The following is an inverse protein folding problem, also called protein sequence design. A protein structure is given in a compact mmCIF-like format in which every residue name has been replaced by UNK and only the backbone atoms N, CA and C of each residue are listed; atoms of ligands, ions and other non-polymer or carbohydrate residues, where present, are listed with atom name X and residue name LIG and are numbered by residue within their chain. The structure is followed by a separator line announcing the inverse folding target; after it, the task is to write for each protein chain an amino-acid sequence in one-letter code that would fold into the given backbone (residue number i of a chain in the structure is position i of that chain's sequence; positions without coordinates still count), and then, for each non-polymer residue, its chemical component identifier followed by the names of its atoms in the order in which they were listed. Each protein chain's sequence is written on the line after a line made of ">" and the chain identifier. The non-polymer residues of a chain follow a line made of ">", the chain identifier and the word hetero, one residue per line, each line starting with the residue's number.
data_IF_124151898999
#
_entry.id   IF_124151898999
#
_cell.length_a   1.000
_cell.length_b   1.000
_cell.length_c   1.000
_cell.angle_alpha   90.00
_cell.angle_beta   90.00
_cell.angle_gamma   90.00
#
_symmetry.space_group_name_H-M   'P 1'
#
loop_
_entity.id
_entity.type
_entity.pdbx_description
1 polymer ?
#
# COMPACT_ATOMS: atom_id res chain seq x y z
N UNK A 1 51.14 8.06 -21.96
CA UNK A 1 50.02 7.06 -22.00
C UNK A 1 49.18 7.54 -20.68
N UNK A 2 48.00 7.78 -21.32
CA UNK A 2 46.98 7.96 -20.31
C UNK A 2 46.08 6.77 -19.94
N UNK A 3 46.09 6.78 -18.39
CA UNK A 3 45.15 6.22 -17.43
C UNK A 3 43.70 6.29 -18.09
N UNK A 4 43.41 5.29 -18.45
CA UNK A 4 42.14 4.87 -18.93
C UNK A 4 41.09 4.47 -17.43
N UNK A 5 40.31 5.53 -16.88
CA UNK A 5 39.69 5.80 -15.81
C UNK A 5 38.42 4.46 -16.36
N UNK A 6 38.60 3.04 -15.56
CA UNK A 6 37.05 1.95 -15.70
C UNK A 6 36.19 2.60 -14.86
N UNK A 7 34.93 3.24 -15.57
CA UNK A 7 33.99 3.55 -15.16
C UNK A 7 33.28 2.06 -15.70
N UNK A 8 32.87 1.46 -14.02
CA UNK A 8 32.27 0.56 -13.36
C UNK A 8 30.67 0.66 -13.92
N UNK A 9 30.43 0.48 -15.35
CA UNK A 9 28.60 0.84 -15.62
C UNK A 9 28.55 -0.77 -14.71
N UNK A 10 27.35 -0.83 -13.79
CA UNK A 10 26.52 -1.58 -12.81
C UNK A 10 25.43 -1.70 -13.39
N UNK A 11 25.55 -2.38 -14.20
CA UNK A 11 24.48 -3.18 -14.67
C UNK A 11 23.56 -3.71 -14.47
N UNK A 12 22.29 -2.69 -13.57
CA UNK A 12 21.22 -3.23 -13.18
C UNK A 12 20.83 -3.85 -13.81
N UNK A 13 20.69 -5.68 -13.20
CA UNK A 13 19.60 -6.55 -14.13
C UNK A 13 18.36 -6.19 -13.91
N UNK A 14 17.91 -6.26 -15.23
CA UNK A 14 16.27 -6.16 -14.77
C UNK A 14 16.40 -8.33 -14.38
N UNK A 15 15.25 -8.05 -13.27
CA UNK A 15 15.25 -9.12 -12.60
C UNK A 15 14.45 -9.68 -13.40
N UNK A 16 14.82 -10.56 -13.78
CA UNK A 16 13.37 -11.47 -15.02
C UNK A 16 13.64 -13.06 -13.73
N UNK A 17 13.54 -12.98 -12.58
CA UNK A 17 13.36 -13.77 -11.78
C UNK A 17 12.25 -13.02 -10.66
N UNK A 18 11.30 -14.03 -10.26
CA UNK A 18 10.36 -13.46 -9.45
C UNK A 18 10.53 -13.73 -7.95
N UNK A 19 11.52 -12.57 -7.57
CA UNK A 19 11.24 -12.75 -6.10
C UNK A 19 11.29 -11.46 -5.18
N UNK A 20 10.55 -11.33 -4.15
CA UNK A 20 10.49 -10.33 -3.12
C UNK A 20 11.58 -9.56 -3.07
N UNK A 21 11.51 -8.43 -3.20
CA UNK A 21 12.78 -7.16 -2.22
C UNK A 21 13.15 -7.81 -0.79
N UNK A 22 14.42 -7.48 -0.83
CA UNK A 22 15.09 -7.70 0.71
C UNK A 22 14.96 -6.48 1.11
N UNK A 23 14.92 -6.62 2.85
CA UNK A 23 15.00 -5.22 3.36
C UNK A 23 16.49 -4.41 3.00
N UNK A 24 17.37 -4.87 2.35
CA UNK A 24 18.33 -4.21 2.15
C UNK A 24 18.05 -3.14 0.50
N UNK A 25 17.79 -4.07 0.18
CA UNK A 25 17.51 -3.66 -1.39
C UNK A 25 16.37 -2.54 -1.19
N UNK A 26 15.27 -2.60 -0.62
CA UNK A 26 14.07 -1.49 -0.34
C UNK A 26 14.78 -0.22 0.20
N UNK A 27 16.23 -0.57 1.34
CA UNK A 27 16.28 0.55 2.24
C UNK A 27 17.39 1.49 1.20
N UNK A 28 18.33 0.23 0.35
CA UNK A 28 19.38 0.93 -0.71
C UNK A 28 18.12 2.00 -2.00
N UNK A 29 17.15 1.35 -2.02
CA UNK A 29 16.18 2.24 -3.54
C UNK A 29 15.93 3.55 -2.57
N UNK A 30 15.37 3.29 -1.35
CA UNK A 30 14.94 4.56 -0.60
C UNK A 30 16.04 5.80 -0.04
N UNK A 31 17.20 5.60 -0.38
CA UNK A 31 18.32 6.11 -0.11
C UNK A 31 18.69 6.85 -1.42
N UNK A 32 18.78 6.00 -2.71
CA UNK A 32 18.86 6.68 -4.01
C UNK A 32 17.69 7.58 -4.65
N UNK A 33 16.71 7.08 -4.03
CA UNK A 33 15.58 8.02 -4.29
C UNK A 33 14.96 9.01 -3.10
N UNK A 34 15.05 9.15 -2.58
CA UNK A 34 14.98 10.12 -1.10
C UNK A 34 13.43 9.80 -0.77
N UNK A 35 12.20 9.71 -1.52
CA UNK A 35 11.25 9.54 -1.19
C UNK A 35 10.43 8.49 -2.21
N UNK A 36 9.38 7.63 -2.28
CA UNK A 36 8.29 6.80 -3.27
C UNK A 36 7.44 7.34 -3.87
N UNK A 37 6.69 7.49 -4.59
CA UNK A 37 5.06 7.42 -4.76
C UNK A 37 5.03 6.34 -4.83
N UNK A 38 3.82 6.07 -3.76
CA UNK A 38 2.37 5.15 -3.69
C UNK A 38 1.85 5.67 -4.94
N UNK A 39 0.95 4.99 -5.48
CA UNK A 39 -0.37 5.45 -6.25
C UNK A 39 -1.38 5.49 -5.74
N UNK A 40 -2.39 5.37 -6.19
CA UNK A 40 -3.90 6.14 -5.88
C UNK A 40 -4.96 4.97 -5.73
N UNK A 41 -6.57 5.25 -5.95
CA UNK A 41 -7.63 4.93 -5.71
C UNK A 41 -7.83 3.93 -6.68
N UNK A 42 -7.55 2.97 -6.89
CA UNK A 42 -7.83 1.72 -7.74
C UNK A 42 -9.44 1.96 -7.75
N UNK A 43 -10.26 1.63 -6.80
CA UNK A 43 -11.83 1.49 -7.66
C UNK A 43 -12.18 2.52 -7.49
N UNK A 44 -11.82 3.92 -7.37
CA UNK A 44 -12.43 5.12 -7.66
C UNK A 44 -12.13 5.07 -9.34
N UNK A 45 -10.55 4.70 -9.73
CA UNK A 45 -10.63 4.31 -11.33
C UNK A 45 -11.12 3.70 -11.93
N UNK A 46 -11.79 2.67 -11.60
CA UNK A 46 -12.66 1.33 -12.39
C UNK A 46 -13.48 2.24 -12.39
N UNK A 47 -14.60 2.78 -11.74
CA UNK A 47 -15.50 3.13 -11.40
C UNK A 47 -15.52 4.95 -12.73
N UNK A 48 -14.61 5.41 -12.33
CA UNK A 48 -14.15 6.48 -13.55
C UNK A 48 -14.53 5.86 -15.22
N UNK A 49 -13.76 4.59 -15.07
CA UNK A 49 -14.06 3.96 -16.77
C UNK A 49 -15.27 3.15 -16.87
N UNK A 50 -16.39 3.01 -15.90
CA UNK A 50 -17.32 2.82 -16.29
C UNK A 50 -17.65 1.24 -15.50
N UNK A 51 -17.20 0.61 -14.30
CA UNK A 51 -17.12 -0.24 -13.69
C UNK A 51 -18.35 -0.30 -12.48
N UNK A 52 -19.15 -0.81 -12.15
CA UNK A 52 -20.54 -0.91 -11.01
C UNK A 52 -19.35 -1.67 -10.56
N UNK A 53 -18.97 -0.83 -9.11
CA UNK A 53 -18.69 -2.07 -7.67
C UNK A 53 -19.46 -2.23 -6.68
N UNK A 54 -20.64 -1.74 -6.83
CA UNK A 54 -21.49 -2.21 -5.46
C UNK A 54 -21.70 -3.54 -5.51
N UNK A 55 -20.90 -4.35 -5.06
CA UNK A 55 -20.49 -5.74 -4.31
C UNK A 55 -20.10 -6.02 -3.14
N UNK A 56 -19.94 -6.82 -2.27
CA UNK A 56 -19.10 -7.04 -0.93
C UNK A 56 -17.78 -7.47 -1.15
N UNK A 57 -17.52 -8.00 -2.34
CA UNK A 57 -16.25 -8.05 -2.85
C UNK A 57 -15.41 -6.80 -3.37
N UNK A 58 -16.55 -5.09 -3.66
CA UNK A 58 -15.69 -4.08 -4.42
C UNK A 58 -14.70 -4.71 -5.91
N UNK A 59 -13.55 -3.87 -5.51
CA UNK A 59 -12.86 -4.38 -7.15
C UNK A 59 -12.53 -5.34 -6.95
N UNK A 60 -12.79 -6.21 -5.67
CA UNK A 60 -11.77 -7.68 -6.13
C UNK A 60 -12.69 -8.10 -6.83
N UNK A 61 -14.03 -8.03 -7.07
CA UNK A 61 -14.82 -8.71 -8.01
C UNK A 61 -14.41 -8.67 -9.39
N UNK A 62 -13.72 -7.10 -9.97
CA UNK A 62 -13.52 -6.95 -10.90
C UNK A 62 -12.13 -7.60 -11.26
N UNK A 63 -11.18 -8.22 -10.83
CA UNK A 63 -10.46 -9.66 -10.62
C UNK A 63 -10.96 -10.77 -12.04
N UNK A 64 -12.11 -10.76 -11.63
CA UNK A 64 -12.86 -12.02 -12.15
C UNK A 64 -13.42 -11.66 -13.78
N UNK A 65 -14.26 -10.16 -13.58
CA UNK A 65 -14.76 -9.77 -14.38
C UNK A 65 -14.34 -8.75 -15.64
N UNK A 66 -13.42 -7.84 -15.00
CA UNK A 66 -12.56 -6.81 -15.71
C UNK A 66 -10.86 -6.42 -15.64
N UNK A 67 -10.46 -7.51 -15.47
CA UNK A 67 -8.78 -7.78 -15.56
C UNK A 67 -8.21 -6.91 -16.05
N UNK A 68 -8.65 -6.60 -17.60
CA UNK A 68 -7.78 -5.71 -18.30
C UNK A 68 -7.70 -4.34 -18.14
N UNK A 69 -8.79 -3.85 -17.11
CA UNK A 69 -9.22 -2.21 -16.86
C UNK A 69 -8.58 -2.40 -15.74
N UNK A 70 -8.25 -3.33 -15.18
CA UNK A 70 -7.53 -3.08 -13.77
C UNK A 70 -5.67 -3.10 -14.02
N UNK A 71 -5.98 -3.88 -15.21
CA UNK A 71 -4.13 -3.10 -15.69
C UNK A 71 -3.86 -1.90 -16.11
N UNK A 72 -5.02 -1.56 -17.33
CA UNK A 72 -5.22 0.15 -17.47
C UNK A 72 -4.70 1.07 -16.19
N UNK A 73 -5.53 0.45 -15.17
CA UNK A 73 -5.71 1.80 -14.23
C UNK A 73 -3.84 1.77 -13.25
N UNK A 74 -3.65 0.60 -13.47
CA UNK A 74 -1.71 0.64 -13.13
C UNK A 74 -0.98 1.30 -13.80
N UNK A 75 -1.49 0.96 -15.28
CA UNK A 75 -0.70 1.59 -16.03
C UNK A 75 -0.65 3.52 -15.97
N UNK A 76 -1.78 3.64 -16.07
CA UNK A 76 -2.02 5.13 -15.78
C UNK A 76 -1.47 5.74 -14.31
N UNK A 77 -1.49 5.29 -13.49
CA UNK A 77 -0.57 5.44 -12.28
C UNK A 77 0.82 5.54 -11.84
N UNK A 78 1.48 4.83 -12.98
CA UNK A 78 3.22 4.50 -13.30
C UNK A 78 3.34 5.50 -14.25
N UNK A 79 2.21 5.77 -15.23
CA UNK A 79 2.65 7.09 -16.14
C UNK A 79 2.26 8.30 -15.20
N UNK A 80 1.15 8.46 -14.58
CA UNK A 80 1.35 9.75 -13.89
C UNK A 80 2.46 10.10 -12.64
N UNK A 81 3.30 9.17 -12.46
CA UNK A 81 4.45 8.88 -11.58
C UNK A 81 4.72 8.49 -10.33
N UNK A 82 3.59 7.11 -10.24
CA UNK A 82 3.10 6.41 -9.19
C UNK A 82 5.06 5.39 -9.02
N UNK A 83 6.08 4.96 -8.25
CA UNK A 83 6.88 4.36 -8.46
C UNK A 83 6.28 2.76 -7.68
N UNK A 84 5.23 2.83 -6.94
CA UNK A 84 4.71 1.97 -6.46
C UNK A 84 2.84 1.73 -6.65
N UNK A 85 2.80 0.32 -7.54
CA UNK A 85 1.48 0.17 -7.60
C UNK A 85 0.91 -1.06 -6.58
N UNK A 86 -0.21 -0.77 -5.66
CA UNK A 86 -0.99 -1.41 -4.74
C UNK A 86 -1.73 -2.51 -5.30
N UNK A 87 -1.72 -3.42 -5.53
CA UNK A 87 -2.20 -4.98 -6.30
C UNK A 87 -4.09 -4.20 -5.62
N UNK A 88 -4.95 -4.68 -6.80
CA UNK A 88 -6.80 -4.89 -6.96
C UNK A 88 -6.70 -6.09 -5.82
N UNK A 89 -5.88 -6.58 -4.80
CA UNK A 89 -6.02 -8.01 -3.98
C UNK A 89 -6.58 -7.29 -2.25
N UNK A 90 -6.91 -5.85 -1.94
CA UNK A 90 -7.27 -5.54 -0.67
C UNK A 90 -8.50 -6.14 -0.28
N UNK A 91 -9.75 -6.60 -0.92
CA UNK A 91 -10.91 -7.45 0.12
C UNK A 91 -11.28 -8.74 -1.35
N UNK A 92 -9.93 -8.96 -1.71
CA UNK A 92 -9.66 -10.06 -2.30
C UNK A 92 -8.98 -11.36 -1.41
N UNK A 93 -9.29 -11.06 0.27
CA UNK A 93 -9.32 -12.40 0.56
C UNK A 93 -9.86 -13.93 -0.58
N UNK A 94 -9.41 -15.09 0.36
CA UNK A 94 -9.70 -16.00 -0.45
C UNK A 94 -10.94 -16.34 0.28
N UNK A 95 -11.07 -16.22 1.30
CA UNK A 95 -12.51 -16.29 2.14
C UNK A 95 -13.77 -15.71 1.63
N UNK A 96 -13.44 -13.94 1.38
CA UNK A 96 -14.53 -13.51 0.58
C UNK A 96 -14.45 -13.54 -0.60
N UNK A 97 -13.73 -13.88 -1.74
CA UNK A 97 -14.13 -14.61 -2.87
C UNK A 97 -14.65 -15.95 -2.81
N UNK A 98 -14.33 -17.13 -2.13
CA UNK A 98 -15.10 -18.38 -1.92
C UNK A 98 -16.86 -17.66 -1.87
N UNK A 99 -16.85 -16.88 -0.69
CA UNK A 99 -18.50 -17.00 -0.07
C UNK A 99 -19.44 -16.24 -0.86
N UNK A 100 -18.32 -15.19 -1.75
CA UNK A 100 -19.19 -14.15 -2.74
C UNK A 100 -19.51 -14.90 -4.20
N UNK A 101 -18.29 -15.52 -4.63
CA UNK A 101 -18.12 -16.11 -6.40
C UNK A 101 -18.86 -17.50 -6.27
N UNK A 102 -18.64 -18.00 -5.43
CA UNK A 102 -18.70 -19.44 -5.23
C UNK A 102 -17.73 -20.21 -6.05
N UNK A 103 -16.17 -19.82 -5.24
CA UNK A 103 -15.40 -20.53 -6.48
C UNK A 103 -15.07 -21.42 -5.10
N UNK A 104 -13.94 -22.36 -5.82
CA UNK A 104 -12.86 -23.16 -4.55
C UNK A 104 -11.81 -22.62 -4.27
N UNK A 105 -10.98 -22.72 -3.47
CA UNK A 105 -9.89 -22.37 -2.67
C UNK A 105 -8.97 -21.76 -3.76
N UNK A 106 -8.17 -22.75 -4.29
CA UNK A 106 -7.07 -22.47 -5.48
C UNK A 106 -7.88 -21.91 -6.58
N UNK A 107 -9.21 -21.52 -6.85
CA UNK A 107 -9.45 -20.45 -7.55
C UNK A 107 -9.46 -19.28 -7.02
N UNK A 108 -9.92 -19.06 -6.25
CA UNK A 108 -9.48 -17.85 -5.22
C UNK A 108 -7.91 -17.04 -4.81
N UNK A 109 -7.23 -18.23 -4.85
CA UNK A 109 -5.67 -18.02 -4.91
C UNK A 109 -5.27 -17.59 -6.58
N UNK A 110 -5.65 -18.21 -7.56
CA UNK A 110 -5.32 -18.10 -8.36
C UNK A 110 -5.94 -15.79 -9.04
N UNK A 111 -7.09 -16.26 -8.48
CA UNK A 111 -7.76 -14.76 -8.76
C UNK A 111 -6.81 -13.98 -7.93
N UNK A 112 -6.43 -14.00 -6.79
CA UNK A 112 -5.27 -13.42 -5.79
C UNK A 112 -4.35 -13.06 -6.81
N UNK A 113 -3.79 -14.03 -7.26
CA UNK A 113 -2.12 -13.98 -7.78
C UNK A 113 -2.40 -13.44 -9.43
N UNK A 114 -3.70 -13.28 -10.20
CA UNK A 114 -3.66 -12.36 -11.23
C UNK A 114 -3.92 -10.90 -10.72
N UNK A 115 -4.03 -10.67 -9.78
CA UNK A 115 -3.97 -9.35 -9.16
C UNK A 115 -2.38 -8.67 -9.27
N UNK A 116 -1.67 -9.64 -8.78
CA UNK A 116 -0.10 -9.34 -8.75
C UNK A 116 0.48 -8.99 -10.45
N UNK A 117 -0.10 -10.29 -10.55
CA UNK A 117 0.39 -10.89 -12.53
C UNK A 117 -0.20 -8.92 -13.34
N UNK A 118 -1.14 -8.50 -12.98
CA UNK A 118 -1.98 -7.38 -13.72
C UNK A 118 -0.87 -6.41 -13.21
N UNK A 119 -0.56 -6.02 -12.35
CA UNK A 119 0.04 -4.61 -12.14
C UNK A 119 1.54 -5.27 -12.61
N UNK A 120 2.44 -6.59 -12.45
CA UNK A 120 3.30 -6.46 -13.15
C UNK A 120 3.51 -6.19 -14.76
N UNK A 121 2.07 -6.75 -15.26
CA UNK A 121 2.22 -6.77 -16.78
C UNK A 121 2.08 -4.88 -17.18
N UNK A 122 1.31 -4.18 -16.29
CA UNK A 122 1.13 -2.43 -16.59
C UNK A 122 2.48 -2.30 -16.24
N UNK A 123 3.69 -2.88 -15.04
CA UNK A 123 4.85 -1.86 -14.87
C UNK A 123 5.50 -2.52 -16.23
N UNK A 124 5.46 -3.69 -16.72
CA UNK A 124 6.22 -3.62 -18.29
C UNK A 124 5.75 -2.77 -19.05
N UNK A 125 4.25 -2.71 -19.45
CA UNK A 125 4.36 -1.59 -20.29
C UNK A 125 4.33 -0.66 -20.54
N UNK A 126 4.46 0.35 -18.99
CA UNK A 126 4.86 1.52 -18.85
C UNK A 126 6.56 1.39 -19.12
N UNK A 127 7.30 0.75 -18.92
CA UNK A 127 8.70 0.99 -19.20
C UNK A 127 8.61 0.72 -20.71
N UNK A 128 7.91 0.02 -21.44
CA UNK A 128 7.50 -0.37 -23.50
C UNK A 128 7.50 1.17 -23.69
N UNK A 129 6.49 2.18 -23.00
CA UNK A 129 6.28 3.58 -23.30
C UNK A 129 7.13 4.22 -23.59
N UNK A 130 8.41 4.09 -23.09
CA UNK A 130 9.46 4.85 -22.66
C UNK A 130 9.63 5.95 -22.54
N UNK A 131 8.35 6.44 -21.40
CA UNK A 131 8.40 7.26 -20.43
C UNK A 131 8.86 7.46 -19.23
N UNK A 132 8.84 5.81 -18.94
CA UNK A 132 9.76 5.85 -17.19
C UNK A 132 11.18 6.37 -17.58
N UNK A 133 11.55 6.99 -16.76
CA UNK A 133 13.05 7.35 -17.03
C UNK A 133 14.21 6.37 -16.61
N UNK A 134 15.35 6.32 -17.24
CA UNK A 134 16.28 5.68 -17.02
C UNK A 134 16.62 5.19 -15.53
N UNK A 135 16.87 3.58 -15.60
CA UNK A 135 17.22 3.49 -14.02
C UNK A 135 15.98 3.54 -12.68
N UNK A 136 14.82 4.27 -13.29
CA UNK A 136 13.85 4.24 -12.17
C UNK A 136 13.34 3.26 -12.18
N UNK A 137 13.14 2.65 -11.27
CA UNK A 137 12.30 1.11 -10.64
C UNK A 137 11.08 1.12 -10.07
N UNK A 138 10.07 0.82 -10.66
CA UNK A 138 8.93 0.38 -10.46
C UNK A 138 8.57 -0.97 -9.54
N UNK A 139 7.83 -0.86 -8.56
CA UNK A 139 7.51 -1.38 -7.67
C UNK A 139 5.88 -2.12 -7.72
N UNK A 140 6.03 -3.31 -7.32
CA UNK A 140 4.47 -3.77 -7.14
C UNK A 140 4.30 -4.08 -5.57
N UNK A 141 3.35 -4.08 -4.68
CA UNK A 141 3.14 -4.05 -3.53
C UNK A 141 1.69 -4.95 -3.38
N UNK A 142 1.90 -6.13 -3.20
CA UNK A 142 0.50 -7.53 -2.54
C UNK A 142 0.08 -6.63 -2.03
N UNK A 143 -1.04 -6.17 -1.69
CA UNK A 143 -2.15 -5.29 -1.09
C UNK A 143 -2.77 -6.64 0.28
N UNK A 144 -3.09 -5.70 1.32
CA UNK A 144 -3.47 -7.27 2.92
C UNK A 144 -4.37 -6.40 3.28
N UNK A 145 -5.71 -6.12 2.75
CA UNK A 145 -6.86 -5.57 3.84
C UNK A 145 -6.84 -6.18 5.10
N UNK A 146 -7.70 -5.72 5.69
CA UNK A 146 -7.64 -6.11 7.46
C UNK A 146 -9.01 -7.04 7.16
N UNK A 147 -9.33 -8.19 8.73
CA UNK A 147 -10.27 -9.08 8.52
C UNK A 147 -11.60 -7.82 8.71
N UNK A 148 -11.72 -6.75 9.27
CA UNK A 148 -12.79 -5.59 8.95
C UNK A 148 -13.30 -5.70 7.52
N UNK A 149 -12.41 -5.38 6.22
CA UNK A 149 -12.62 -5.32 4.97
C UNK A 149 -13.72 -6.45 4.08
N UNK A 150 -13.05 -7.46 5.24
CA UNK A 150 -13.85 -8.99 4.52
C UNK A 150 -15.52 -8.87 5.20
N UNK A 151 -15.63 -7.89 6.13
CA UNK A 151 -16.89 -8.36 6.85
C UNK A 151 -18.01 -6.67 6.28
N UNK A 152 -17.32 -6.42 5.21
CA UNK A 152 -18.39 -5.61 4.44
C UNK A 152 -18.96 -4.25 5.03
N UNK A 153 -18.90 -4.31 6.45
CA UNK A 153 -19.91 -3.11 7.32
C UNK A 153 -18.84 -1.41 7.67
N UNK A 154 -17.83 -1.36 7.43
CA UNK A 154 -17.11 -0.79 7.58
C UNK A 154 -16.42 -0.99 8.99
N UNK A 155 -16.29 -2.12 9.67
CA UNK A 155 -15.40 -2.95 10.96
C UNK A 155 -13.52 -2.15 10.48
N UNK A 156 -12.82 -2.38 9.05
CA UNK A 156 -11.78 -1.68 8.94
C UNK A 156 -11.59 -0.23 9.42
N UNK A 157 -12.86 0.80 9.42
CA UNK A 157 -12.86 2.03 10.09
C UNK A 157 -12.83 1.72 11.92
N UNK A 158 -13.39 1.00 12.48
CA UNK A 158 -13.80 0.70 13.90
C UNK A 158 -12.94 -0.20 14.44
N UNK A 159 -12.40 -1.43 13.79
CA UNK A 159 -11.28 -2.22 14.42
C UNK A 159 -12.14 -3.18 15.83
N UNK A 160 -13.92 -3.13 15.73
CA UNK A 160 -14.52 -3.57 16.67
C UNK A 160 -14.78 -5.21 17.07
N UNK A 161 -14.16 -5.79 15.71
CA UNK A 161 -14.53 -7.17 15.84
C UNK A 161 -13.03 -8.01 16.75
N UNK A 162 -13.58 -8.97 17.30
CA UNK A 162 -12.61 -10.22 17.69
C UNK A 162 -12.19 -10.95 16.89
N UNK A 163 -11.01 -12.09 16.78
CA UNK A 163 -10.75 -12.97 16.19
C UNK A 163 -9.42 -13.54 17.63
N UNK A 164 -9.26 -14.93 17.51
CA UNK A 164 -7.60 -15.31 17.98
C UNK A 164 -6.88 -15.04 16.56
N UNK A 165 -5.44 -14.94 17.16
CA UNK A 165 -4.36 -14.88 16.72
C UNK A 165 -4.39 -15.94 15.93
N UNK A 166 -4.77 -17.27 15.73
CA UNK A 166 -4.94 -18.65 14.81
C UNK A 166 -6.06 -18.03 13.72
N UNK A 167 -6.70 -17.71 13.85
CA UNK A 167 -8.44 -16.86 12.98
C UNK A 167 -8.06 -15.88 12.03
N UNK A 168 -7.18 -15.27 12.55
CA UNK A 168 -6.38 -13.87 12.15
C UNK A 168 -5.15 -14.47 10.76
N UNK A 169 -4.22 -15.53 11.63
CA UNK A 169 -3.05 -15.87 10.65
C UNK A 169 -4.01 -17.14 9.56
N UNK A 170 -4.89 -17.70 9.98
CA UNK A 170 -5.61 -18.65 9.00
C UNK A 170 -5.99 -17.69 7.48
N UNK A 171 -7.05 -16.38 7.95
CA UNK A 171 -7.76 -15.99 6.95
C UNK A 171 -6.57 -15.13 6.59
N UNK A 172 -5.44 -14.40 7.10
CA UNK A 172 -4.81 -14.30 5.95
C UNK A 172 -3.60 -14.97 4.87
N UNK A 173 -3.13 -15.93 5.86
CA UNK A 173 -2.33 -17.17 5.27
C UNK A 173 -2.23 -17.32 3.75
N UNK A 174 -3.32 -17.62 3.28
CA UNK A 174 -3.90 -18.32 2.48
C UNK A 174 -3.23 -16.86 0.92
N UNK A 175 -4.00 -15.88 1.17
CA UNK A 175 -3.84 -14.29 0.17
C UNK A 175 -2.41 -14.34 0.30
N UNK A 176 -1.62 -13.93 1.37
CA UNK A 176 -0.11 -13.46 1.43
C UNK A 176 0.70 -14.67 1.07
N UNK A 177 0.33 -16.00 0.66
CA UNK A 177 1.10 -17.47 -0.25
C UNK A 177 1.04 -17.01 -1.66
N UNK A 178 -0.59 -16.38 -1.89
CA UNK A 178 -0.83 -16.31 -3.14
C UNK A 178 0.07 -14.79 -3.88
N UNK A 179 -0.21 -13.88 -3.25
CA UNK A 179 0.47 -12.62 -3.34
C UNK A 179 3.04 -12.79 -3.83
N UNK A 180 3.00 -13.36 -2.21
CA UNK A 180 4.43 -14.17 -2.28
C UNK A 180 4.41 -14.51 -3.35
N UNK A 181 4.19 -16.20 -3.56
CA UNK A 181 4.27 -17.05 -4.80
C UNK A 181 3.93 -16.57 -5.97
N UNK A 182 3.10 -15.35 -6.05
CA UNK A 182 3.65 -15.14 -8.05
C UNK A 182 4.58 -13.73 -7.91
N UNK A 183 4.99 -13.18 -7.07
CA UNK A 183 6.10 -12.51 -6.66
C UNK A 183 6.05 -11.09 -7.08
N UNK A 184 5.10 -10.59 -5.93
CA UNK A 184 4.90 -9.05 -5.02
C UNK A 184 6.07 -8.89 -4.85
N UNK A 185 6.61 -7.65 -5.44
CA UNK A 185 7.91 -7.02 -4.28
C UNK A 185 8.41 -6.46 -3.18
N UNK A 186 6.69 -6.37 -2.40
CA UNK A 186 6.63 -6.56 -0.96
C UNK A 186 5.14 -6.60 -1.02
N UNK A 187 4.76 -6.71 0.90
CA UNK A 187 3.63 -6.71 1.13
C UNK A 187 3.08 -5.19 1.16
N UNK A 188 1.68 -4.65 0.99
CA UNK A 188 1.06 -3.92 2.00
C UNK A 188 -0.24 -3.95 2.59
N UNK A 189 0.65 -4.24 3.83
CA UNK A 189 -0.72 -4.71 4.80
C UNK A 189 -0.97 -3.29 5.54
N UNK A 190 -2.20 -2.98 4.93
CA UNK A 190 -2.83 -1.30 5.03
C UNK A 190 -4.62 -2.04 5.57
N UNK A 191 -4.40 -0.19 5.77
CA UNK A 191 -5.87 0.26 6.45
C UNK A 191 -6.43 -0.78 7.76
N UNK A 192 -4.92 -0.90 8.59
CA UNK A 192 -5.24 -1.83 9.32
C UNK A 192 -6.01 -1.18 10.92
N UNK A 193 -6.83 -1.34 11.42
CA UNK A 193 -7.25 -0.97 12.65
C UNK A 193 -7.01 -1.47 14.01
N UNK A 194 -6.53 -2.82 14.19
CA UNK A 194 -6.28 -2.79 15.69
C UNK A 194 -5.15 -3.86 15.74
N UNK A 195 -4.59 -3.65 16.92
CA UNK A 195 -3.16 -4.21 17.07
C UNK A 195 -3.57 -5.86 17.14
N UNK A 196 -4.63 -6.23 17.66
CA UNK A 196 -4.14 -8.16 18.10
C UNK A 196 -3.89 -8.63 15.86
N UNK A 197 -4.85 -7.71 15.14
CA UNK A 197 -4.57 -8.32 14.04
C UNK A 197 -3.09 -8.34 13.28
N UNK A 198 -2.29 -7.13 13.90
CA UNK A 198 -1.35 -6.79 13.38
C UNK A 198 -0.65 -7.59 13.90
N UNK A 199 -0.60 -8.02 15.63
CA UNK A 199 0.50 -8.76 15.59
C UNK A 199 0.67 -10.53 15.41
N UNK A 200 -1.00 -10.70 14.79
CA UNK A 200 -1.42 -11.76 14.21
C UNK A 200 -0.60 -12.39 12.73
N UNK A 201 -0.27 -10.81 12.21
CA UNK A 201 0.20 -10.91 10.77
C UNK A 201 1.49 -10.82 10.90
N UNK A 202 2.09 -9.85 11.49
CA UNK A 202 3.81 -9.84 11.88
C UNK A 202 4.28 -11.48 12.39
N UNK A 203 3.71 -11.62 13.05
CA UNK A 203 3.76 -13.74 13.50
C UNK A 203 4.09 -14.26 12.37
N UNK A 204 2.92 -14.32 11.23
CA UNK A 204 2.60 -14.61 10.34
C UNK A 204 3.97 -15.03 9.35
N UNK A 205 4.04 -13.24 9.02
CA UNK A 205 5.40 -13.05 8.10
C UNK A 205 6.63 -13.80 8.76
N UNK A 206 6.97 -13.67 10.12
CA UNK A 206 8.11 -14.29 10.49
C UNK A 206 7.97 -15.65 10.83
N UNK A 207 7.16 -16.35 10.73
CA UNK A 207 7.05 -18.09 11.05
C UNK A 207 6.98 -18.71 9.52
N UNK A 208 6.12 -18.29 8.38
CA UNK A 208 5.67 -19.02 7.13
C UNK A 208 6.36 -18.32 5.96
N UNK A 209 6.70 -17.06 6.48
CA UNK A 209 7.05 -16.06 4.99
C UNK A 209 8.48 -15.44 5.39
N UNK A 210 9.53 -15.59 5.88
CA UNK A 210 10.37 -15.28 6.77
C UNK A 210 11.29 -14.13 5.88
N UNK A 211 11.04 -14.43 3.88
CA UNK A 211 11.93 -13.61 3.25
C UNK A 211 10.69 -12.66 2.77
N UNK A 212 9.69 -12.67 3.10
CA UNK A 212 8.60 -11.56 2.69
C UNK A 212 8.71 -10.25 3.48
N UNK A 213 9.27 -8.95 2.66
CA UNK A 213 8.98 -7.68 3.21
C UNK A 213 7.76 -6.88 3.48
N UNK A 214 7.30 -5.83 4.10
CA UNK A 214 6.18 -5.17 4.17
C UNK A 214 6.37 -4.02 4.28
N UNK A 215 5.39 -3.28 4.25
CA UNK A 215 5.29 -1.75 5.20
C UNK A 215 3.61 -1.91 5.97
N UNK A 216 3.32 -1.60 6.93
CA UNK A 216 1.88 -1.44 7.86
C UNK A 216 1.86 -0.08 7.44
N UNK A 217 0.24 -0.43 7.29
CA UNK A 217 -0.45 1.26 7.03
C UNK A 217 -1.64 1.08 8.60
N UNK A 218 -2.13 2.15 8.95
CA UNK A 218 -3.42 2.34 9.99
C UNK A 218 -4.32 2.90 9.94
N UNK A 219 -5.80 2.67 9.40
CA UNK A 219 -6.22 3.54 10.19
C UNK A 219 -6.89 4.23 11.43
N UNK A 220 -7.32 5.52 11.74
CA UNK A 220 -7.12 6.03 12.82
C UNK A 220 -8.64 6.55 13.26
N UNK A 221 -8.75 6.47 14.83
CA UNK A 221 -9.66 7.18 15.26
C UNK A 221 -9.38 8.62 15.59
N UNK A 222 -8.09 9.06 16.28
CA UNK A 222 -7.84 10.42 16.66
C UNK A 222 -6.29 10.10 15.61
N UNK A 223 -5.49 11.40 16.24
CA UNK A 223 -3.81 11.77 15.57
C UNK A 223 -2.85 11.01 16.34
N UNK A 224 -3.54 9.58 17.78
CA UNK A 224 -2.86 9.15 19.06
C UNK A 224 -3.29 7.94 18.84
N UNK A 225 -4.05 7.46 17.97
CA UNK A 225 -4.66 6.21 18.23
C UNK A 225 -5.41 5.64 17.19
N UNK A 226 -5.34 4.40 16.76
CA UNK A 226 -5.90 3.36 15.72
C UNK A 226 -7.24 3.59 15.91
N UNK A 227 -8.11 2.74 15.24
CA UNK A 227 -9.29 2.86 15.50
C UNK A 227 -10.05 1.64 16.50
N UNK A 228 -9.42 0.77 16.69
CA UNK A 228 -9.92 0.26 18.08
C UNK A 228 -9.24 0.82 19.20
N UNK A 229 -8.76 2.01 18.98
CA UNK A 229 -8.68 2.82 20.00
C UNK A 229 -7.10 2.49 20.87
N UNK A 230 -6.32 1.34 20.18
CA UNK A 230 -5.16 1.48 20.63
C UNK A 230 -3.72 2.35 20.47
N UNK A 231 -3.13 2.66 21.28
CA UNK A 231 -1.78 4.09 21.03
C UNK A 231 -1.30 3.70 19.63
N UNK A 232 -1.24 4.39 18.94
CA UNK A 232 -0.35 4.16 17.38
C UNK A 232 1.54 3.85 17.99
N UNK A 233 1.71 5.05 18.90
CA UNK A 233 3.40 4.16 19.40
C UNK A 233 3.40 2.28 19.60
N UNK A 234 2.74 2.11 20.68
CA UNK A 234 3.06 0.77 20.81
C UNK A 234 2.51 -0.56 19.50
N UNK A 235 1.99 0.24 18.12
CA UNK A 235 2.16 -0.35 16.88
C UNK A 235 3.11 -0.46 16.50
N UNK A 236 3.84 0.68 16.53
CA UNK A 236 5.34 1.72 15.98
C UNK A 236 6.12 0.27 16.31
N UNK A 237 6.21 0.90 17.71
CA UNK A 237 7.58 -0.28 18.63
C UNK A 237 7.26 -1.66 18.10
N UNK A 238 6.07 -2.35 17.77
CA UNK A 238 6.05 -3.14 17.33
C UNK A 238 6.33 -3.60 15.68
N UNK A 239 6.14 -2.71 14.66
CA UNK A 239 7.10 -2.40 13.23
C UNK A 239 8.28 -2.23 13.43
N UNK A 240 8.94 -1.57 14.20
CA UNK A 240 10.21 -1.44 14.78
C UNK A 240 10.95 -2.66 14.95
N UNK A 241 10.54 -3.46 16.04
CA UNK A 241 11.59 -4.47 16.06
C UNK A 241 10.96 -5.69 15.04
N UNK A 242 10.71 -5.89 13.79
CA UNK A 242 10.52 -6.83 12.69
C UNK A 242 11.16 -6.00 12.00
N UNK A 243 12.55 -7.19 11.56
CA UNK A 243 13.51 -6.44 10.33
C UNK A 243 12.61 -6.91 8.86
N UNK A 244 11.10 -7.33 8.95
CA UNK A 244 10.05 -7.90 7.86
C UNK A 244 9.76 -6.46 7.60
N UNK A 245 9.48 -5.40 8.43
CA UNK A 245 8.44 -4.16 8.20
C UNK A 245 9.75 -3.00 7.88
N UNK A 246 9.02 -2.50 6.92
CA UNK A 246 10.00 -1.39 6.03
C UNK A 246 9.66 0.16 6.18
N UNK A 247 8.62 -0.02 6.27
CA UNK A 247 7.85 1.24 6.60
C UNK A 247 6.53 1.32 7.37
N UNK A 248 6.32 1.91 8.23
CA UNK A 248 5.17 2.38 9.03
C UNK A 248 4.29 3.34 8.91
N UNK A 249 2.84 3.74 8.92
CA UNK A 249 2.00 4.87 8.76
C UNK A 249 0.61 4.47 8.65
N UNK A 250 0.36 5.56 7.55
CA UNK A 250 -0.99 5.73 8.38
C UNK A 250 -1.71 5.48 6.59
N UNK A 251 -2.98 5.25 6.00
CA UNK A 251 -3.78 5.29 5.23
C UNK A 251 -4.89 5.23 4.99
N UNK A 252 -6.32 5.66 4.12
CA UNK A 252 -7.51 5.94 4.40
C UNK A 252 -7.95 6.52 5.49
N UNK A 253 -7.40 8.06 5.90
CA UNK A 253 -7.74 8.69 6.85
C UNK A 253 -7.92 9.88 6.24
N UNK A 254 -8.57 10.91 6.75
CA UNK A 254 -8.76 12.07 6.42
C UNK A 254 -7.11 12.89 6.16
N UNK A 255 -6.93 13.60 5.39
CA UNK A 255 -5.64 14.39 4.67
C UNK A 255 -5.26 15.07 6.13
N UNK A 256 -5.56 16.10 7.12
CA UNK A 256 -5.53 16.93 8.28
C UNK A 256 -5.23 15.77 9.30
N UNK A 257 -6.13 14.57 9.59
CA UNK A 257 -5.38 13.87 10.34
C UNK A 257 -3.84 12.81 9.84
N UNK A 258 -3.77 13.11 8.76
CA UNK A 258 -2.71 11.70 8.37
C UNK A 258 -1.51 12.96 8.76
N UNK A 259 -1.49 14.60 8.67
CA UNK A 259 -0.81 15.18 8.90
C UNK A 259 -0.05 15.78 10.25
N UNK A 260 -0.99 15.54 11.32
CA UNK A 260 -1.09 15.26 12.63
C UNK A 260 -0.45 13.93 13.05
N UNK A 261 -1.12 13.09 12.44
CA UNK A 261 0.13 11.08 12.91
C UNK A 261 0.88 11.52 12.56
N UNK A 262 1.34 12.02 11.65
CA UNK A 262 2.79 11.82 11.03
C UNK A 262 3.67 12.50 12.23
N UNK A 263 3.23 13.52 12.45
CA UNK A 263 4.09 14.30 13.25
C UNK A 263 4.59 13.55 14.76
N UNK A 264 3.48 13.12 15.18
CA UNK A 264 3.48 12.51 16.60
C UNK A 264 4.01 10.97 16.34
N UNK A 265 3.80 10.50 15.09
CA UNK A 265 4.91 9.17 14.76
C UNK A 265 6.04 9.52 14.46
N UNK A 266 6.98 10.63 14.02
CA UNK A 266 8.41 10.75 14.05
C UNK A 266 8.38 11.50 15.29
N UNK A 267 7.93 12.16 16.26
CA UNK A 267 8.65 12.47 17.68
C UNK A 267 8.64 11.13 18.28
N UNK A 268 7.76 10.42 18.37
CA UNK A 268 7.70 8.55 18.68
C UNK A 268 9.44 7.81 18.03
N UNK A 269 9.30 7.84 17.07
CA UNK A 269 10.28 7.47 16.50
C UNK A 269 11.98 8.06 17.21
N UNK A 270 11.89 8.92 17.30
CA UNK A 270 13.44 9.46 17.94
C UNK A 270 13.66 9.13 19.35
N UNK A 271 12.62 8.80 20.18
CA UNK A 271 12.58 7.95 21.22
C UNK A 271 12.90 6.54 21.57
N UNK A 272 12.59 6.10 19.82
CA UNK A 272 12.90 4.68 20.01
C UNK A 272 14.23 4.53 20.17
N UNK A 273 15.37 3.42 20.48
CA UNK A 273 16.39 2.72 20.20
C UNK A 273 16.87 1.93 18.82
N UNK A 274 18.15 2.74 18.61
CA UNK A 274 18.15 2.07 16.96
C UNK A 274 17.92 0.33 17.12
N UNK A 275 18.32 -0.39 16.21
CA UNK A 275 17.57 0.78 14.45
C UNK A 275 16.60 1.07 14.44
N UNK A 276 15.42 0.80 14.95
CA UNK A 276 13.88 1.30 15.20
C UNK A 276 13.73 2.43 14.78
N UNK A 277 13.95 3.59 15.19
CA UNK A 277 14.46 4.79 15.09
C UNK A 277 14.46 5.41 13.53
N UNK A 278 14.83 4.68 12.78
CA UNK A 278 15.14 4.97 11.47
C UNK A 278 13.88 4.36 10.52
N UNK A 279 12.98 3.89 11.10
CA UNK A 279 11.79 3.20 10.14
C UNK A 279 11.15 4.71 9.64
N UNK A 280 11.02 4.01 7.75
CA UNK A 280 10.57 5.19 7.17
C UNK A 280 8.97 5.10 7.66
N UNK A 281 9.02 6.59 7.58
CA UNK A 281 7.22 6.56 7.48
C UNK A 281 6.38 6.68 6.35
N UNK A 282 5.07 6.46 6.33
CA UNK A 282 4.57 5.99 4.90
C UNK A 282 3.05 6.74 5.12
N UNK A 283 2.39 7.49 3.97
CA UNK A 283 0.95 8.14 4.39
C UNK A 283 0.86 8.16 2.82
N UNK A 284 -0.77 7.80 2.45
CA UNK A 284 -1.13 7.17 1.66
C UNK A 284 -3.58 8.06 2.22
N UNK A 285 -3.45 9.40 2.40
CA UNK A 285 -4.78 9.71 2.97
C UNK A 285 -5.98 9.73 1.88
N UNK A 286 -7.09 9.90 2.23
CA UNK A 286 -8.38 10.04 1.02
C UNK A 286 -8.27 11.90 0.90
N UNK A 287 -8.84 11.71 -0.05
CA UNK A 287 -8.78 13.28 -1.25
C UNK A 287 -9.47 14.60 -0.22
N UNK A 288 -9.97 13.90 0.84
CA UNK A 288 -11.11 14.50 1.69
C UNK A 288 -12.29 14.76 2.15
N UNK A 289 -12.74 13.57 1.20
CA UNK A 289 -14.28 13.17 1.42
C UNK A 289 -14.62 12.10 2.68
N UNK A 290 -15.51 11.80 2.90
CA UNK A 290 -15.82 11.09 4.03
C UNK A 290 -16.73 9.93 3.54
N UNK A 291 -16.64 8.77 3.64
CA UNK A 291 -17.27 7.41 3.71
C UNK A 291 -18.10 7.22 3.99
N UNK A 292 -19.91 6.95 3.96
CA UNK A 292 -20.68 6.38 4.39
C UNK A 292 -20.93 5.06 4.50
N UNK A 293 -20.74 4.45 5.21
CA UNK A 293 -20.70 2.73 5.08
C UNK A 293 -22.19 2.44 5.08
N UNK A 294 -23.09 3.30 5.22
CA UNK A 294 -24.83 2.88 5.14
C UNK A 294 -24.76 3.19 3.70
N UNK A 295 -25.06 4.40 2.80
CA UNK A 295 -25.23 4.64 2.04
C UNK A 295 -24.26 3.95 0.84
N UNK A 296 -23.04 3.92 1.42
CA UNK A 296 -22.14 3.48 0.21
C UNK A 296 -21.86 4.38 -0.74
N UNK A 297 -21.32 5.73 -0.30
CA UNK A 297 -21.66 7.19 -0.87
C UNK A 297 -20.51 7.91 -0.27
N UNK A 298 -19.70 8.70 -1.10
CA UNK A 298 -19.05 9.67 -0.67
C UNK A 298 -19.67 11.56 -0.20
N UNK A 299 -19.40 11.95 0.99
CA UNK A 299 -19.93 12.77 1.39
C UNK A 299 -19.06 14.18 1.67
N UNK A 300 -19.16 15.23 1.39
CA UNK A 300 -18.37 16.59 1.77
C UNK A 300 -17.69 16.88 -0.07
N UNK A 301 -16.87 18.09 0.18
CA UNK A 301 -16.35 18.54 -1.19
C UNK A 301 -15.60 17.74 -1.14
N UNK A 302 -14.70 17.46 -2.79
CA UNK A 302 -13.36 16.86 -2.73
C UNK A 302 -12.21 17.96 -2.38
N UNK A 303 -11.33 17.27 -0.84
CA UNK A 303 -11.09 18.43 0.12
C UNK A 303 -10.01 19.01 -0.88
N UNK A 304 -9.36 19.35 -2.18
CA UNK A 304 -8.39 19.86 -1.96
C UNK A 304 -8.28 20.52 -3.34
N UNK A 305 -7.60 21.40 -3.62
CA UNK A 305 -7.41 22.54 -4.92
C UNK A 305 -5.82 22.10 -5.03
N UNK A 306 -5.51 21.61 -5.93
CA UNK A 306 -4.08 21.43 -6.59
C UNK A 306 -3.22 21.85 -5.48
N UNK A 307 -2.99 23.37 -5.51
CA UNK A 307 -2.45 23.92 -4.39
C UNK A 307 -2.05 23.69 -3.23
N UNK A 308 -2.83 23.16 -2.36
CA UNK A 308 -2.93 22.37 -1.40
C UNK A 308 -2.65 21.29 -1.36
N UNK A 309 -2.75 20.24 -2.52
CA UNK A 309 -2.17 18.81 -2.21
C UNK A 309 -0.49 18.98 -1.92
N UNK A 310 0.03 19.77 -3.46
CA UNK A 310 1.79 20.29 -3.08
C UNK A 310 2.13 20.66 -1.63
N UNK A 311 1.37 21.25 -0.60
CA UNK A 311 1.60 22.03 0.21
C UNK A 311 1.89 21.03 1.67
N UNK A 312 0.70 20.12 1.25
CA UNK A 312 0.55 19.12 2.27
C UNK A 312 1.90 17.90 1.72
N UNK A 313 1.95 17.38 0.67
CA UNK A 313 2.63 16.80 0.23
C UNK A 313 4.56 17.50 0.91
N UNK A 314 4.98 18.67 0.81
CA UNK A 314 5.68 19.15 1.53
C UNK A 314 5.57 18.83 3.06
N UNK A 315 4.80 19.13 3.85
CA UNK A 315 4.69 18.91 5.51
C UNK A 315 4.57 17.66 5.46
N UNK A 316 4.26 16.23 4.72
CA UNK A 316 4.18 14.90 5.09
C UNK A 316 5.73 14.33 5.03
N UNK A 317 6.23 15.11 3.86
CA UNK A 317 7.69 14.49 4.02
C UNK A 317 8.69 15.68 4.74
N UNK A 318 8.46 16.43 5.48
CA UNK A 318 9.32 16.98 6.61
C UNK A 318 8.89 16.30 7.72
N UNK A 319 7.88 16.02 7.82
CA UNK A 319 7.56 14.68 9.06
C UNK A 319 8.11 13.85 8.83
N UNK A 320 8.60 13.49 8.22
CA UNK A 320 9.57 12.21 7.90
C UNK A 320 9.02 11.30 6.85
N UNK A 321 7.89 11.41 6.27
CA UNK A 321 7.46 10.41 5.22
C UNK A 321 8.18 10.15 3.82
N UNK A 322 8.55 9.01 3.94
CA UNK A 322 9.60 8.55 2.69
C UNK A 322 8.28 7.39 1.40
N UNK A 323 7.31 7.46 1.74
CA UNK A 323 6.51 6.90 1.21
C UNK A 323 5.11 8.14 1.12
N UNK A 324 4.85 7.78 -0.21
CA UNK A 324 3.43 8.97 -0.16
C UNK A 324 2.67 9.03 -1.27
N UNK A 325 1.35 8.58 -1.14
CA UNK A 325 0.40 8.57 -2.41
C UNK A 325 -0.67 8.84 -2.18
N UNK A 326 -2.04 8.34 -2.62
CA UNK A 326 -3.00 8.90 -2.34
C UNK A 326 -4.12 6.99 -2.03
N UNK A 327 -5.08 7.56 -1.11
CA UNK A 327 -6.08 6.57 -1.09
C UNK A 327 -7.30 6.89 -1.56
N UNK A 328 -8.94 6.55 -0.90
CA UNK A 328 -10.00 6.72 -1.25
C UNK A 328 -10.26 8.61 -2.78
N UNK A 329 -10.97 8.24 -3.58
CA UNK A 329 -10.76 9.31 -4.35
C UNK A 329 -9.38 10.09 -4.68
N UNK A 330 -8.30 9.52 -4.69
CA UNK A 330 -6.86 10.22 -5.13
C UNK A 330 -7.05 9.63 -6.24
N UNK A 331 -7.18 9.90 -7.75
CA UNK A 331 -7.15 9.54 -8.79
C UNK A 331 -5.60 9.45 -9.69
N UNK A 332 -5.03 9.63 -10.61
CA UNK A 332 -3.91 9.51 -11.93
C UNK A 332 -3.36 10.92 -11.65
N UNK A 333 -3.99 12.12 -11.22
CA UNK A 333 -3.94 13.61 -11.63
C UNK A 333 -3.66 13.83 -10.24
N UNK A 334 -3.92 12.99 -9.07
CA UNK A 334 -3.28 13.87 -7.47
C UNK A 334 -2.37 12.96 -7.39
N UNK A 335 -1.87 11.59 -7.99
CA UNK A 335 -0.63 11.72 -7.94
C UNK A 335 0.84 12.04 -8.50
N UNK A 336 -0.01 12.17 -9.70
CA UNK A 336 0.96 13.49 -10.69
C UNK A 336 1.92 14.77 -10.02
N UNK A 337 0.44 15.28 -9.22
CA UNK A 337 0.85 16.42 -8.34
C UNK A 337 1.75 15.85 -7.58
N UNK A 338 1.30 14.83 -6.69
CA UNK A 338 2.44 14.25 -5.79
C UNK A 338 3.98 14.25 -5.88
N UNK A 339 3.84 13.91 -7.58
CA UNK A 339 4.95 12.95 -7.65
C UNK A 339 5.83 14.29 -8.63
N UNK A 340 5.09 15.44 -8.64
CA UNK A 340 5.99 16.74 -8.80
C UNK A 340 6.66 17.29 -8.16
N UNK A 341 5.37 17.40 -6.57
CA UNK A 341 5.92 17.98 -5.23
C UNK A 341 7.04 17.43 -4.58
N UNK A 342 7.30 15.90 -5.01
CA UNK A 342 8.41 15.55 -4.64
C UNK A 342 9.58 16.12 -5.34
N UNK A 343 9.73 16.15 -6.83
CA UNK A 343 11.01 16.57 -7.47
C UNK A 343 11.30 17.77 -7.44
N UNK A 344 10.01 18.76 -7.09
CA UNK A 344 11.22 20.31 -6.67
C UNK A 344 11.27 20.60 -5.98
N UNK A 345 11.95 19.58 -4.96
CA UNK A 345 12.93 19.90 -3.96
C UNK A 345 14.10 18.95 -4.14
#
# INVERSE_FOLDING_TARGET
>A
MPLARRIGVMRLRLRCEASMLTSDDFRSLLQQRGTLVIDGALATELETKGLDLNHPLWSGKALRDSPSTIQEVHLDYYLAGADIAITSSYQASTQGLKDHLGIDEKEAMDLVRTSVKLAQEARREAYETGKIEEGRQLLVAGSVGPYGAYLSDGSEYRGDYERTTHEFQAFHRPRIAALVDQGADLLAIETMPSLPEIEAVIALLKSVFPTAIAWISCTLRDAEHLSDGTPMVDVLQLAASSEQIVAFGVNCVHMRLCTAALQNLQACLVDLPSPGNGLPLLCYPNSGETWDAETKTWRGERGIAESELATRVAYWRDAGAKLIGGCCRAGPKDVAEIARALRDV
#
